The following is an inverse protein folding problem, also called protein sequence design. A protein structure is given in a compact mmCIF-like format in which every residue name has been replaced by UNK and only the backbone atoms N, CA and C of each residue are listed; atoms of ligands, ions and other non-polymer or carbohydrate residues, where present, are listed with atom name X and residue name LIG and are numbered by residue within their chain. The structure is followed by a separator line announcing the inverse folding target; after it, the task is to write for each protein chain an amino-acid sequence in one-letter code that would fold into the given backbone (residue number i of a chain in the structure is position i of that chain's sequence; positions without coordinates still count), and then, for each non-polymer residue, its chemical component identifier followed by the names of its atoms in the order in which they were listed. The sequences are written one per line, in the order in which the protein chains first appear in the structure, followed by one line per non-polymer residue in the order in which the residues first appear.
data_IF_468892940671
#
_entry.id   IF_468892940671
#
_cell.length_a   1.000
_cell.length_b   1.000
_cell.length_c   1.000
_cell.angle_alpha   90.00
_cell.angle_beta   90.00
_cell.angle_gamma   90.00
#
_symmetry.space_group_name_H-M   'P 1'
#
loop_
_entity.id
_entity.type
_entity.pdbx_description
1 polymer ?
#
# COMPACT_ATOMS: atom_id res chain seq x y z
N UNK A 1 2.41 1.00 5.91
CA UNK A 1 2.87 2.34 5.77
C UNK A 1 1.77 3.54 5.67
N UNK A 2 1.49 4.33 6.01
CA UNK A 2 0.64 5.39 5.80
C UNK A 2 1.01 6.63 6.02
N UNK A 3 -0.47 7.86 5.15
CA UNK A 3 0.05 9.17 5.20
C UNK A 3 -1.37 9.71 5.42
N UNK A 4 -1.34 11.04 5.76
CA UNK A 4 -2.86 11.99 6.16
C UNK A 4 -2.59 12.94 4.93
N UNK A 5 -3.51 13.93 4.81
CA UNK A 5 -3.60 15.04 4.07
C UNK A 5 -5.19 15.68 4.62
N UNK A 6 -5.48 16.96 4.30
CA UNK A 6 -5.81 18.17 4.72
C UNK A 6 -6.93 18.03 3.71
N UNK A 7 -8.57 18.27 3.69
CA UNK A 7 -9.27 18.66 2.71
C UNK A 7 -9.19 20.05 3.02
N UNK A 8 -9.54 21.15 1.74
CA UNK A 8 -9.61 22.47 1.98
C UNK A 8 -10.73 22.76 3.11
N UNK A 9 -11.66 22.07 3.28
CA UNK A 9 -12.79 22.52 4.60
C UNK A 9 -12.23 22.01 5.85
N UNK A 10 -11.01 21.95 6.30
CA UNK A 10 -9.87 21.08 7.31
C UNK A 10 -9.69 19.81 7.53
N UNK A 11 -10.94 18.84 7.04
CA UNK A 11 -11.02 17.51 7.44
C UNK A 11 -9.59 16.90 6.78
N UNK A 12 -9.38 15.88 7.72
CA UNK A 12 -8.46 15.30 7.49
C UNK A 12 -8.77 13.56 7.27
N UNK A 13 -8.09 13.39 6.18
CA UNK A 13 -7.72 12.10 5.36
C UNK A 13 -6.56 11.31 5.79
N UNK A 14 -6.70 10.11 6.44
CA UNK A 14 -5.42 8.92 7.03
C UNK A 14 -5.74 7.81 5.93
N UNK A 15 -4.88 7.55 5.11
CA UNK A 15 -5.02 6.79 4.59
C UNK A 15 -3.25 5.63 4.98
N UNK A 16 -3.64 4.18 4.55
CA UNK A 16 -2.75 3.25 5.08
C UNK A 16 -2.71 2.96 3.56
N UNK A 17 -1.63 1.80 2.72
CA UNK A 17 -1.51 1.18 1.98
C UNK A 17 -0.52 0.01 2.22
N UNK A 18 -0.34 -1.15 1.57
CA UNK A 18 0.48 -2.03 1.24
C UNK A 18 1.09 -2.20 -0.48
N UNK A 19 2.46 -1.90 -0.04
CA UNK A 19 2.67 -1.73 -1.91
C UNK A 19 4.06 -3.08 -1.82
N UNK A 20 4.12 -4.05 -2.96
CA UNK A 20 5.06 -4.66 -3.01
C UNK A 20 6.67 -3.96 -3.48
N UNK A 21 7.43 -4.54 -2.94
CA UNK A 21 8.63 -4.22 -2.78
C UNK A 21 9.70 -4.48 -3.78
N UNK A 22 9.14 -5.18 -4.97
CA UNK A 22 9.56 -5.66 -5.88
C UNK A 22 9.07 -5.49 -7.37
N UNK A 23 7.75 -5.46 -7.35
CA UNK A 23 7.00 -4.85 -8.57
C UNK A 23 6.50 -3.19 -8.31
N UNK A 24 6.46 -2.74 -7.23
CA UNK A 24 5.87 -1.45 -6.68
C UNK A 24 4.40 -1.57 -6.58
N UNK A 25 3.39 -2.29 -6.71
CA UNK A 25 2.03 -2.45 -6.60
C UNK A 25 1.92 -2.25 -5.50
N UNK A 26 0.42 -1.05 -5.50
CA UNK A 26 -0.26 -0.94 -3.98
C UNK A 26 -1.36 -2.26 -3.94
N UNK A 27 -0.82 -3.31 -3.18
CA UNK A 27 -1.76 -3.89 -3.64
C UNK A 27 -3.13 -4.47 -2.45
N UNK A 28 -2.82 -3.67 -1.58
CA UNK A 28 -4.01 -2.57 -0.83
C UNK A 28 -3.99 -1.34 -0.46
N UNK A 29 -5.33 -0.81 0.13
CA UNK A 29 -4.87 0.05 0.48
C UNK A 29 -5.94 0.37 1.42
N UNK A 30 -6.34 1.16 2.63
CA UNK A 30 -7.54 2.01 3.23
C UNK A 30 -7.77 3.52 3.16
N UNK A 31 -8.33 4.34 3.28
CA UNK A 31 -8.83 5.62 3.54
C UNK A 31 -9.93 5.74 4.48
N UNK A 32 -9.77 6.71 5.64
CA UNK A 32 -10.92 6.81 6.35
C UNK A 32 -10.49 8.25 6.81
N UNK A 33 -11.78 9.00 6.93
CA UNK A 33 -12.24 10.35 7.46
C UNK A 33 -11.93 10.10 9.22
N UNK A 34 -11.65 11.57 9.72
CA UNK A 34 -11.81 11.76 11.29
C UNK A 34 -10.31 10.69 12.04
N UNK A 35 -11.12 9.41 12.28
CA UNK A 35 -10.45 8.28 13.43
C UNK A 35 -9.12 7.81 12.58
N UNK A 36 -8.02 7.33 13.10
CA UNK A 36 -7.32 6.93 12.31
C UNK A 36 -7.28 5.91 11.59
N UNK A 37 -6.16 4.57 11.08
CA UNK A 37 -6.28 3.61 10.69
C UNK A 37 -6.10 2.71 12.08
N UNK A 38 -7.00 1.64 12.27
CA UNK A 38 -6.66 0.86 13.58
C UNK A 38 -5.89 -0.93 13.39
N UNK A 39 -6.04 -1.68 13.95
CA UNK A 39 -5.35 -2.97 14.00
C UNK A 39 -6.11 -3.60 13.35
N UNK A 40 -7.68 -3.77 13.39
CA UNK A 40 -8.71 -4.91 12.38
C UNK A 40 -8.51 -4.19 10.87
N UNK A 41 -8.47 -2.71 10.36
CA UNK A 41 -8.05 -2.76 9.18
C UNK A 41 -6.39 -3.49 8.48
N UNK A 42 -5.90 -3.32 9.43
CA UNK A 42 -4.18 -3.81 8.72
C UNK A 42 -4.34 -5.00 8.70
N UNK A 43 -4.98 -5.70 9.64
CA UNK A 43 -5.15 -7.11 9.23
C UNK A 43 -6.08 -7.39 7.84
N UNK A 44 -7.02 -6.48 7.99
CA UNK A 44 -7.30 -6.80 6.57
C UNK A 44 -7.13 -6.88 5.69
N UNK A 45 -6.17 -5.95 5.44
CA UNK A 45 -4.68 -5.22 4.14
C UNK A 45 -4.06 -6.67 3.88
N UNK A 46 -3.82 -7.04 5.28
CA UNK A 46 -2.68 -8.22 5.18
C UNK A 46 -3.53 -9.66 4.61
N UNK A 47 -4.47 -10.00 4.76
CA UNK A 47 -5.30 -10.87 4.37
C UNK A 47 -5.60 -10.31 2.74
N UNK A 48 -5.90 -9.06 2.28
CA UNK A 48 -6.50 -9.00 1.07
C UNK A 48 -5.12 -8.93 0.00
N UNK A 49 -4.34 -8.89 0.75
CA UNK A 49 -2.46 -8.60 -0.17
C UNK A 49 -2.71 -10.17 -0.43
N UNK A 50 -2.12 -11.14 0.78
CA UNK A 50 -2.42 -12.52 0.18
C UNK A 50 -3.18 -13.15 -0.81
N UNK A 51 -4.48 -13.08 -0.55
CA UNK A 51 -4.98 -13.28 -1.75
C UNK A 51 -4.95 -12.60 -2.97
N UNK A 52 -4.49 -11.18 -3.30
CA UNK A 52 -4.39 -10.82 -4.63
C UNK A 52 -3.04 -11.57 -5.07
N UNK A 53 -2.02 -11.66 -4.26
CA UNK A 53 -1.15 -12.30 -4.69
C UNK A 53 -0.91 -13.63 -5.25
N UNK A 54 -1.40 -14.51 -4.12
CA UNK A 54 -1.63 -16.05 -3.48
C UNK A 54 -3.03 -16.87 -4.13
N UNK A 55 -3.89 -16.15 -4.42
CA UNK A 55 -4.92 -16.48 -4.40
C UNK A 55 -5.38 -17.71 -3.77
N UNK A 56 -4.56 -17.39 -2.31
CA UNK A 56 -5.49 -18.67 -1.04
C UNK A 56 -5.24 -17.70 0.16
N UNK A 57 -5.72 -18.15 1.28
CA UNK A 57 -5.57 -17.63 2.91
C UNK A 57 -4.43 -17.48 3.72
N UNK A 58 -3.35 -18.25 2.97
CA UNK A 58 -2.05 -18.45 3.41
C UNK A 58 -0.53 -18.19 2.66
N UNK A 59 0.29 -17.27 2.50
CA UNK A 59 1.34 -17.53 1.73
C UNK A 59 1.70 -18.82 1.13
N UNK A 60 2.05 -19.27 0.62
CA UNK A 60 2.90 -20.65 0.35
C UNK A 60 4.06 -20.71 0.77
N UNK A 61 4.95 -19.67 0.73
CA UNK A 61 6.13 -19.15 1.60
C UNK A 61 6.53 -17.86 2.68
N UNK A 62 7.18 -17.78 3.59
CA UNK A 62 7.59 -16.49 4.12
C UNK A 62 7.51 -15.46 3.46
N UNK A 63 6.89 -14.80 3.99
CA UNK A 63 6.77 -13.09 3.34
C UNK A 63 7.03 -12.03 4.17
N UNK A 64 8.15 -11.57 3.97
CA UNK A 64 8.74 -10.28 5.20
C UNK A 64 7.34 -9.37 4.90
N UNK A 65 6.65 -9.00 6.22
CA UNK A 65 5.88 -7.65 5.66
C UNK A 65 6.91 -6.97 6.89
N UNK A 66 7.29 -5.10 6.70
CA UNK A 66 7.77 -4.24 6.48
C UNK A 66 6.90 -3.53 6.48
N UNK A 67 7.09 -2.89 8.07
CA UNK A 67 6.36 -1.62 8.92
C UNK A 67 6.70 -0.59 9.58
N UNK A 68 6.10 0.31 9.94
CA UNK A 68 6.71 1.25 10.62
C UNK A 68 6.63 0.88 12.43
N UNK A 69 6.52 1.27 13.87
CA UNK A 69 6.54 1.16 14.79
C UNK A 69 5.23 1.82 15.35
N UNK A 70 4.76 1.98 14.77
CA UNK A 70 3.13 2.37 14.84
C UNK A 70 2.10 1.13 15.57
N UNK A 71 1.61 1.51 16.33
CA UNK A 71 0.59 0.45 17.24
C UNK A 71 -0.42 -0.16 16.84
N UNK A 72 -0.84 -0.30 15.47
CA UNK A 72 -1.71 -1.01 14.51
C UNK A 72 -0.82 -2.16 14.48
N UNK A 73 0.29 -1.65 13.78
CA UNK A 73 1.28 -2.42 13.56
C UNK A 73 2.28 -3.68 14.51
N UNK A 74 2.41 -3.10 15.42
CA UNK A 74 3.03 -3.77 16.56
C UNK A 74 2.29 -4.30 17.89
N UNK A 75 0.87 -4.49 17.69
CA UNK A 75 0.24 -5.02 18.25
C UNK A 75 0.17 -6.51 18.30
N UNK A 76 0.03 -7.17 19.58
CA UNK A 76 0.24 -8.12 19.62
C UNK A 76 -0.77 -9.17 18.80
N UNK A 77 -1.72 -9.05 18.65
CA UNK A 77 -3.11 -9.21 17.88
C UNK A 77 -3.00 -9.23 16.30
N UNK A 78 -2.09 -8.54 16.15
CA UNK A 78 -1.42 -7.81 14.78
C UNK A 78 -0.33 -9.00 13.84
N UNK A 79 0.59 -8.97 14.97
CA UNK A 79 1.43 -9.66 14.44
C UNK A 79 1.26 -11.32 14.87
N UNK A 80 0.29 -11.87 15.76
CA UNK A 80 -0.20 -13.39 15.61
C UNK A 80 -0.96 -13.31 14.65
N UNK A 81 -1.80 -12.35 14.01
CA UNK A 81 -2.53 -12.52 12.74
C UNK A 81 -1.78 -12.96 11.73
N UNK A 82 -0.56 -11.86 10.93
CA UNK A 82 0.88 -12.12 10.67
C UNK A 82 1.19 -13.19 10.35
N UNK A 83 2.10 -13.82 11.18
CA UNK A 83 2.00 -15.17 11.64
C UNK A 83 1.27 -16.54 11.16
N UNK A 84 -0.15 -16.09 11.27
CA UNK A 84 -1.49 -17.66 10.58
C UNK A 84 -1.16 -17.20 9.20
N UNK A 85 -0.62 -15.93 8.78
CA UNK A 85 -0.73 -15.82 6.99
C UNK A 85 0.82 -16.35 6.41
N UNK A 86 1.36 -16.96 7.11
CA UNK A 86 3.20 -16.76 6.68
C UNK A 86 3.80 -15.60 6.35
N UNK A 87 3.22 -14.22 7.05
CA UNK A 87 4.07 -13.18 6.86
C UNK A 87 5.16 -13.20 8.23
N UNK A 88 5.81 -12.31 7.96
CA UNK A 88 7.62 -12.23 8.93
C UNK A 88 7.43 -10.64 9.28
N UNK A 89 6.54 -10.45 10.18
CA UNK A 89 6.72 -8.75 10.90
C UNK A 89 7.88 -8.61 10.62
N UNK A 90 8.46 -7.58 9.86
CA UNK A 90 9.69 -6.54 10.20
C UNK A 90 9.48 -5.45 10.77
N UNK A 91 9.96 -4.79 11.32
CA UNK A 91 9.77 -3.34 11.82
C UNK A 91 11.01 -2.60 11.77
N UNK A 92 10.70 -1.69 10.51
CA UNK A 92 11.66 -0.63 10.44
C UNK A 92 12.62 0.10 11.52
N UNK A 93 14.08 -0.31 11.51
CA UNK A 93 15.10 0.24 12.97
C UNK A 93 14.95 1.76 12.34
N UNK A 94 15.05 2.51 13.90
CA UNK A 94 15.03 3.72 13.41
C UNK A 94 16.31 4.26 12.58
N UNK A 95 17.32 3.70 12.38
CA UNK A 95 18.52 4.12 11.92
C UNK A 95 18.61 3.34 10.45
N UNK A 96 17.62 2.88 9.27
CA UNK A 96 17.62 2.36 8.56
C UNK A 96 17.12 3.49 7.63
N UNK A 97 17.21 4.39 6.90
CA UNK A 97 16.71 5.27 5.96
C UNK A 97 16.21 3.79 4.78
N UNK A 98 16.81 3.14 4.12
CA UNK A 98 16.51 2.55 3.03
C UNK A 98 15.58 1.74 2.87
N UNK A 99 14.72 1.12 4.41
CA UNK A 99 13.78 0.84 4.32
C UNK A 99 12.39 1.02 4.21
N UNK A 100 12.23 2.54 4.69
CA UNK A 100 11.49 3.29 4.39
C UNK A 100 11.26 4.05 3.08
N UNK A 101 12.58 4.02 1.93
CA UNK A 101 12.50 5.28 1.08
C UNK A 101 11.58 4.76 0.22
N UNK A 102 11.14 3.60 0.03
CA UNK A 102 9.91 2.72 -1.13
C UNK A 102 8.60 3.92 -0.57
N UNK A 103 8.12 3.47 0.37
CA UNK A 103 6.96 4.05 1.32
C UNK A 103 7.17 5.76 1.11
N UNK A 104 7.83 6.35 1.61
CA UNK A 104 8.32 7.74 1.47
C UNK A 104 8.21 8.05 -0.11
N UNK A 105 8.59 7.38 -1.33
CA UNK A 105 9.02 7.94 -2.61
C UNK A 105 7.70 7.78 -2.98
N UNK A 106 6.92 6.69 -2.54
CA UNK A 106 5.20 6.96 -2.83
C UNK A 106 4.22 7.70 -2.65
N UNK A 107 4.20 7.90 -0.93
CA UNK A 107 3.79 9.11 -0.73
C UNK A 107 4.20 10.60 -1.39
N UNK A 108 5.50 10.97 -1.50
CA UNK A 108 5.74 12.07 -2.28
C UNK A 108 5.14 12.15 -3.46
N UNK A 109 5.30 11.17 -4.85
CA UNK A 109 4.93 11.06 -5.76
C UNK A 109 2.39 10.93 -5.68
N UNK A 110 2.43 10.57 -5.05
CA UNK A 110 0.56 10.79 -4.51
C UNK A 110 0.41 12.01 -3.98
N UNK A 111 0.97 12.49 -3.63
CA UNK A 111 0.86 13.92 -3.01
C UNK A 111 0.77 14.67 -3.92
N UNK A 112 2.19 14.76 -4.84
CA UNK A 112 2.95 15.57 -5.73
C UNK A 112 1.18 15.23 -7.40
N UNK A 113 1.22 14.21 -7.61
CA UNK A 113 0.58 13.58 -8.36
C UNK A 113 -0.75 13.59 -8.69
N UNK A 114 -1.69 13.36 -7.71
CA UNK A 114 -3.15 13.30 -7.50
C UNK A 114 -3.01 14.15 -6.67
N UNK A 115 -2.81 14.57 -5.26
CA UNK A 115 -3.54 15.47 -4.40
C UNK A 115 -3.21 16.71 -4.44
N UNK A 116 -1.88 17.20 -5.28
CA UNK A 116 -2.02 18.72 -5.51
C UNK A 116 -2.72 19.15 -6.65
N UNK A 117 -3.37 18.21 -7.50
CA UNK A 117 -3.98 18.78 -8.89
C UNK A 117 -5.33 18.42 -8.92
N UNK A 118 -6.04 17.66 -8.29
CA UNK A 118 -7.07 17.32 -7.76
C UNK A 118 -7.88 18.44 -6.51
N UNK A 119 -9.29 18.74 -7.15
CA UNK A 119 -10.15 19.51 -5.68
C UNK A 119 -10.49 18.50 -4.91
N UNK A 120 -9.81 18.70 -4.01
CA UNK A 120 -10.18 18.56 -2.33
C UNK A 120 -10.96 19.50 -1.26
N UNK A 121 -12.41 19.60 -2.03
CA UNK A 121 -13.16 20.32 -0.93
C UNK A 121 -13.31 19.89 0.32
N UNK A 122 -13.98 18.34 0.44
CA UNK A 122 -14.31 17.90 1.57
C UNK A 122 -13.80 16.50 1.78
N UNK A 123 -13.90 15.82 2.86
CA UNK A 123 -13.23 14.58 2.59
C UNK A 123 -14.15 13.35 2.08
N UNK A 124 -15.50 13.45 1.88
CA UNK A 124 -16.36 12.74 0.74
C UNK A 124 -16.37 12.87 -0.77
N UNK A 125 -15.78 13.93 -1.21
CA UNK A 125 -15.03 14.66 -2.58
C UNK A 125 -13.76 13.36 -2.75
N UNK A 126 -12.93 13.40 -2.02
CA UNK A 126 -11.63 12.95 -2.02
C UNK A 126 -12.04 11.26 -1.92
N UNK A 127 -12.70 11.01 -0.74
CA UNK A 127 -12.77 9.19 -0.63
C UNK A 127 -13.08 8.83 -1.94
N UNK A 128 -14.23 9.65 -2.84
CA UNK A 128 -14.82 9.20 -3.87
C UNK A 128 -13.73 9.54 -5.25
N UNK A 129 -12.34 10.20 -5.08
CA UNK A 129 -11.58 9.74 -6.04
C UNK A 129 -10.31 9.03 -5.87
N UNK A 130 -9.99 8.66 -4.50
CA UNK A 130 -9.29 8.07 -4.11
C UNK A 130 -8.92 6.38 -4.93
N UNK A 131 -9.76 5.99 -5.18
CA UNK A 131 -9.65 4.41 -5.43
C UNK A 131 -9.31 4.59 -6.82
N UNK A 132 -9.75 5.44 -7.52
CA UNK A 132 -9.51 5.62 -9.34
C UNK A 132 -7.70 6.04 -9.12
N UNK A 133 -7.39 6.68 -8.28
CA UNK A 133 -5.75 7.55 -8.00
C UNK A 133 -4.66 6.39 -7.86
N UNK A 134 -5.45 5.32 -6.84
CA UNK A 134 -4.53 4.07 -6.75
C UNK A 134 -4.23 3.29 -7.56
N UNK A 135 -5.49 3.21 -8.41
CA UNK A 135 -5.95 2.48 -9.98
C UNK A 135 -4.65 2.82 -11.14
N UNK A 136 -4.79 4.43 -11.41
CA UNK A 136 -3.99 4.97 -11.85
C UNK A 136 -2.83 4.82 -11.87
N UNK A 137 -2.00 5.14 -10.63
CA UNK A 137 -0.96 4.70 -10.04
C UNK A 137 -0.10 3.71 -10.50
N UNK A 138 -0.97 2.24 -10.50
CA UNK A 138 -0.90 1.00 -10.85
C UNK A 138 -0.67 0.68 -12.07
N UNK A 139 -1.95 1.28 -12.83
CA UNK A 139 -1.44 1.13 -14.19
C UNK A 139 -1.11 1.98 -15.07
N UNK A 140 -0.22 2.84 -14.97
CA UNK A 140 0.02 4.16 -15.91
C UNK A 140 1.47 4.98 -15.07
N UNK A 141 1.50 5.16 -13.78
CA UNK A 141 2.75 5.41 -13.07
C UNK A 141 4.19 5.02 -13.58
N UNK A 142 4.98 5.84 -13.91
CA UNK A 142 6.26 4.73 -14.51
C UNK A 142 7.29 5.17 -13.42
N UNK A 143 7.76 4.56 -13.33
CA UNK A 143 8.69 3.73 -12.36
C UNK A 143 10.11 3.60 -12.98
N UNK A 144 11.75 4.43 -12.50
CA UNK A 144 13.03 4.24 -13.21
C UNK A 144 13.26 2.71 -12.77
N UNK A 145 13.53 2.38 -11.57
CA UNK A 145 13.35 1.15 -11.42
C UNK A 145 13.03 -0.29 -12.02
N UNK A 146 11.69 -0.20 -12.34
CA UNK A 146 11.12 -0.47 -13.43
C UNK A 146 11.47 -0.65 -14.75
N UNK A 147 12.34 0.27 -15.24
CA UNK A 147 12.56 0.62 -16.97
C UNK A 147 11.50 1.54 -17.08
N UNK A 148 10.97 2.88 -16.69
CA UNK A 148 9.97 3.47 -16.98
C UNK A 148 8.41 2.89 -17.19
N UNK A 149 8.04 1.35 -16.61
CA UNK A 149 6.99 0.90 -16.79
C UNK A 149 6.42 1.23 -15.44
N UNK A 150 4.71 1.45 -15.35
CA UNK A 150 3.82 1.14 -14.44
C UNK A 150 4.47 -0.46 -13.59
N UNK A 151 3.92 -0.24 -12.18
CA UNK A 151 3.90 -1.90 -11.62
C UNK A 151 3.34 -2.87 -12.36
N UNK A 152 1.99 -2.40 -13.23
CA UNK A 152 1.13 -4.00 -13.74
C UNK A 152 1.94 -4.04 -14.74
N UNK A 153 2.51 -3.28 -15.54
CA UNK A 153 3.18 -3.48 -17.09
C UNK A 153 4.72 -4.30 -16.49
N UNK A 154 4.85 -3.87 -15.70
CA UNK A 154 6.11 -4.41 -15.25
C UNK A 154 5.76 -5.92 -14.81
N UNK A 155 4.98 -6.25 -14.10
CA UNK A 155 3.95 -7.57 -13.54
C UNK A 155 3.86 -8.26 -14.89
N UNK A 156 3.51 -7.49 -15.99
CA UNK A 156 2.56 -8.44 -16.96
C UNK A 156 3.68 -8.61 -18.43
N UNK A 157 4.83 -7.89 -18.19
CA UNK A 157 6.14 -8.33 -18.91
C UNK A 157 7.19 -9.51 -18.28
N UNK A 158 7.14 -10.03 -17.11
CA UNK A 158 7.36 -10.65 -16.36
C UNK A 158 6.56 -12.17 -16.16
N UNK A 159 5.23 -12.23 -16.27
CA UNK A 159 4.33 -13.45 -16.76
C UNK A 159 4.94 -14.17 -18.03
N UNK A 160 5.08 -15.22 -17.33
CA UNK A 160 5.30 -16.55 -18.66
C UNK A 160 4.45 -16.49 -19.65
N UNK A 161 4.89 -15.66 -20.88
CA UNK A 161 3.50 -16.40 -21.78
C UNK A 161 3.00 -17.68 -21.77
N UNK A 162 1.23 -17.49 -21.67
CA UNK A 162 0.68 -18.69 -21.48
C UNK A 162 0.87 -19.41 -22.59
N UNK A 163 1.37 -20.48 -22.74
CA UNK A 163 1.61 -21.52 -23.56
C UNK A 163 0.05 -22.09 -23.92
N UNK A 164 -0.55 -21.34 -24.62
CA UNK A 164 -1.95 -21.91 -25.37
C UNK A 164 -2.04 -23.22 -26.05
N UNK A 165 -2.48 -23.94 -24.90
CA UNK A 165 -1.93 -25.25 -25.20
C UNK A 165 -3.53 -25.93 -26.01
#
# INVERSE_FOLDING_TARGET
AGFEFACWNGEIIRAAFVIDAHDREVIAWRAVSGCGIDGSQVRDMMLEAIEARFATIRAPHPVEWLSDNGSPYTAKETRDFASQLNLVPCFTPVASPESNGMAEAFVRTFKRDYLRINPLPEAAAALRQIAGWFEDYNENHPHSGLRMHSPREFIRARQPAEVSG
#
